data_IF_252470491589
#
_entry.id   IF_252470491589
#
_cell.length_a   1.000
_cell.length_b   1.000
_cell.length_c   1.000
_cell.angle_alpha   90.00
_cell.angle_beta   90.00
_cell.angle_gamma   90.00
#
_symmetry.space_group_name_H-M   'P 1'
#
loop_
_entity.id
_entity.type
_entity.pdbx_description
1 polymer ?
#
# COMPACT_ATOMS: atom_id res chain seq x y z
N UNK A 1 2.26 -0.36 -11.00
CA UNK A 1 3.28 0.05 -11.12
C UNK A 1 4.16 -1.00 -10.68
N UNK A 2 5.44 -1.61 -11.34
CA UNK A 2 6.38 -3.05 -11.05
C UNK A 2 7.01 -3.10 -10.13
N UNK A 3 7.37 -1.68 -9.41
CA UNK A 3 8.24 -1.43 -8.37
C UNK A 3 9.96 -1.64 -9.25
N UNK A 4 10.56 -1.36 -8.15
CA UNK A 4 12.14 -1.10 -8.64
C UNK A 4 12.77 -2.37 -7.73
N UNK A 5 13.22 -3.46 -8.69
CA UNK A 5 13.42 -4.74 -8.95
C UNK A 5 14.36 -4.87 -7.04
N UNK A 6 15.72 -3.98 -7.05
CA UNK A 6 16.23 -3.65 -5.87
C UNK A 6 14.94 -3.73 -4.48
N UNK A 7 14.06 -2.88 -4.81
CA UNK A 7 13.45 -2.82 -3.80
C UNK A 7 12.76 -3.65 -3.47
N UNK A 8 11.60 -5.04 -4.48
CA UNK A 8 11.12 -5.65 -4.07
C UNK A 8 12.29 -6.67 -3.45
N UNK A 9 12.93 -6.96 -4.16
CA UNK A 9 14.22 -8.25 -3.45
C UNK A 9 14.17 -7.51 -1.56
N UNK A 10 14.74 -6.66 -1.44
CA UNK A 10 14.49 -5.95 -0.18
C UNK A 10 13.74 -5.96 0.89
N UNK A 11 12.56 -6.02 0.42
CA UNK A 11 10.70 -6.27 1.39
C UNK A 11 11.27 -7.90 1.58
N UNK A 12 11.46 -8.41 0.77
CA UNK A 12 11.29 -10.00 0.78
C UNK A 12 12.56 -10.58 2.00
N UNK A 13 13.74 -10.02 1.64
CA UNK A 13 14.72 -10.22 2.72
C UNK A 13 14.20 -9.92 4.30
N UNK A 14 13.52 -8.43 3.99
CA UNK A 14 12.79 -8.15 6.07
C UNK A 14 12.25 -8.74 6.01
N UNK A 15 11.32 -9.24 5.54
CA UNK A 15 10.40 -10.20 5.51
C UNK A 15 10.58 -11.11 6.51
N UNK A 16 11.46 -12.05 5.71
CA UNK A 16 12.52 -13.22 5.76
C UNK A 16 13.32 -12.94 7.20
N UNK A 17 13.70 -12.22 7.42
CA UNK A 17 14.75 -11.89 8.73
C UNK A 17 13.71 -11.79 9.76
N UNK A 18 12.40 -11.02 9.69
CA UNK A 18 11.39 -10.66 10.75
C UNK A 18 10.65 -11.82 11.49
N UNK A 19 10.55 -13.17 10.34
CA UNK A 19 10.24 -13.95 10.38
C UNK A 19 11.30 -14.85 11.65
N UNK A 20 12.92 -15.32 10.59
CA UNK A 20 13.89 -15.71 10.99
C UNK A 20 13.96 -15.34 12.71
N UNK A 21 13.74 -13.99 13.19
CA UNK A 21 13.83 -13.11 14.29
C UNK A 21 12.69 -13.73 15.41
N UNK A 22 11.39 -14.17 14.76
CA UNK A 22 10.27 -14.36 15.33
C UNK A 22 9.76 -13.35 15.86
N UNK A 23 9.78 -11.86 15.76
CA UNK A 23 9.15 -10.96 15.98
C UNK A 23 8.06 -11.12 15.41
N UNK A 24 7.09 -10.46 17.05
CA UNK A 24 5.54 -10.06 16.64
C UNK A 24 5.17 -8.61 16.49
N UNK A 25 3.79 -8.39 16.28
CA UNK A 25 3.77 -6.87 16.61
C UNK A 25 4.51 -6.45 15.70
N UNK A 26 5.05 -6.75 14.69
CA UNK A 26 6.03 -5.59 13.50
C UNK A 26 5.17 -5.18 12.33
N UNK A 27 5.65 -3.41 12.36
CA UNK A 27 4.64 -2.95 10.97
C UNK A 27 5.97 -2.35 10.20
N UNK A 28 5.45 -2.75 8.97
CA UNK A 28 6.77 -2.46 8.13
C UNK A 28 6.47 -0.97 7.33
N UNK A 29 7.63 -0.05 8.05
CA UNK A 29 6.96 1.28 6.92
C UNK A 29 8.34 1.47 6.22
N UNK A 30 7.79 1.99 5.20
CA UNK A 30 8.89 1.97 3.83
C UNK A 30 8.81 3.17 2.94
N UNK A 31 9.24 3.94 2.50
CA UNK A 31 9.37 4.98 1.69
C UNK A 31 8.78 5.05 0.21
N UNK A 32 8.31 5.33 -0.80
CA UNK A 32 8.16 6.09 -1.50
C UNK A 32 8.43 5.08 -3.11
N UNK A 33 9.57 4.16 -2.78
CA UNK A 33 9.92 3.79 -3.68
C UNK A 33 9.22 2.31 -3.78
N UNK A 34 8.55 1.71 -2.60
CA UNK A 34 8.42 0.52 -1.62
C UNK A 34 6.87 -0.13 -2.45
N UNK A 35 5.85 0.85 -2.70
CA UNK A 35 4.44 0.49 -3.38
C UNK A 35 4.18 0.31 -4.13
N UNK A 36 4.41 -1.10 -4.54
CA UNK A 36 4.82 -1.38 -5.82
C UNK A 36 3.62 -2.69 -5.87
N UNK A 37 2.71 -3.08 -6.72
CA UNK A 37 2.03 -4.09 -6.50
C UNK A 37 2.19 -5.45 -5.97
N UNK A 38 3.54 -6.19 -6.19
CA UNK A 38 4.33 -6.92 -6.04
C UNK A 38 4.58 -6.88 -4.28
N UNK A 39 4.94 -5.63 -3.91
CA UNK A 39 5.40 -5.47 -2.39
C UNK A 39 4.15 -5.47 -1.31
N UNK A 40 3.16 -5.11 -2.24
CA UNK A 40 1.96 -5.27 -1.37
C UNK A 40 1.31 -6.89 -0.51
N UNK A 41 1.57 -7.12 -2.08
CA UNK A 41 1.20 -8.63 -1.99
C UNK A 41 1.92 -9.79 -1.18
N UNK A 42 3.11 -9.11 -1.51
CA UNK A 42 4.66 -10.11 -0.78
C UNK A 42 3.90 -9.73 0.87
N UNK A 43 3.89 -8.87 1.24
CA UNK A 43 3.28 -7.91 2.44
C UNK A 43 1.80 -9.05 2.91
N UNK A 44 0.95 -8.73 2.01
CA UNK A 44 -0.55 -9.44 2.42
C UNK A 44 -0.47 -10.92 2.78
N UNK A 45 0.53 -11.69 1.91
CA UNK A 45 0.50 -13.39 1.54
C UNK A 45 1.49 -13.56 2.73
N UNK A 46 2.24 -12.89 3.66
CA UNK A 46 3.12 -13.31 4.44
C UNK A 46 2.55 -12.48 5.58
N UNK A 47 1.26 -12.17 5.51
CA UNK A 47 0.60 -11.33 6.67
C UNK A 47 1.33 -10.42 7.56
N UNK A 48 2.17 -9.64 6.88
CA UNK A 48 2.51 -8.38 7.73
C UNK A 48 1.92 -7.51 7.62
N UNK A 49 2.00 -6.72 8.25
CA UNK A 49 1.34 -5.29 8.95
C UNK A 49 2.44 -4.21 8.01
N UNK A 50 1.74 -3.51 7.22
CA UNK A 50 2.44 -2.29 6.63
C UNK A 50 2.35 -0.95 6.26
N UNK A 51 2.96 -0.17 6.22
CA UNK A 51 2.62 1.48 5.84
C UNK A 51 3.45 1.61 4.65
N UNK A 52 3.16 2.18 3.60
CA UNK A 52 3.86 2.55 2.46
C UNK A 52 3.59 3.71 2.35
N UNK A 53 4.67 5.11 1.75
CA UNK A 53 4.48 6.48 1.37
C UNK A 53 4.33 5.93 -0.44
N UNK A 54 2.88 6.30 -0.67
CA UNK A 54 3.00 6.19 -1.88
C UNK A 54 2.97 7.65 -2.85
N UNK A 55 3.91 7.16 -4.25
CA UNK A 55 4.18 7.90 -4.92
C UNK A 55 2.95 8.23 -5.59
N UNK A 56 2.66 9.30 -6.12
CA UNK A 56 1.54 10.18 -7.52
C UNK A 56 2.24 9.50 -8.75
N UNK A 57 1.45 8.38 -9.00
CA UNK A 57 2.26 7.86 -10.24
C UNK A 57 2.09 8.90 -11.94
N UNK A 58 1.77 8.68 -13.33
CA UNK A 58 1.13 8.64 -13.93
C UNK A 58 -0.30 8.21 -13.99
N UNK A 59 -1.40 8.95 -15.09
CA UNK A 59 -2.73 8.61 -15.41
C UNK A 59 -3.27 6.85 -15.13
N UNK A 60 -3.92 6.92 -14.25
CA UNK A 60 -4.52 5.29 -13.99
C UNK A 60 -3.96 4.56 -12.66
N UNK A 61 -3.07 5.24 -11.93
CA UNK A 61 -2.63 5.11 -10.36
C UNK A 61 -3.83 5.17 -9.42
N UNK A 62 -4.03 4.41 -9.16
CA UNK A 62 -5.48 3.98 -7.76
C UNK A 62 -5.42 5.39 -6.58
N UNK A 63 -3.88 5.30 -6.50
CA UNK A 63 -4.16 6.50 -5.22
C UNK A 63 -4.60 8.15 -6.51
N UNK A 64 -4.16 8.34 -6.92
CA UNK A 64 -4.91 9.39 -8.15
C UNK A 64 -5.92 9.83 -8.05
N UNK A 65 -6.78 8.62 -8.57
CA UNK A 65 -8.64 7.86 -8.44
C UNK A 65 -8.27 8.57 -7.11
N UNK A 66 -8.70 7.68 -5.98
CA UNK A 66 -8.77 8.18 -4.86
C UNK A 66 -8.66 9.89 -4.39
N UNK A 67 -7.55 9.95 -5.25
CA UNK A 67 -7.52 12.00 -4.46
C UNK A 67 -8.46 12.44 -5.60
N UNK A 68 -8.86 12.32 -6.93
CA UNK A 68 -9.45 13.00 -7.84
C UNK A 68 -11.02 12.44 -7.39
N UNK A 69 -12.02 11.52 -6.67
CA UNK A 69 -12.68 11.01 -5.92
C UNK A 69 -13.11 12.00 -4.61
N UNK A 70 -11.79 12.37 -4.01
CA UNK A 70 -12.04 13.10 -2.25
C UNK A 70 -11.57 14.50 -2.57
N UNK A 71 -11.30 15.18 -4.48
CA UNK A 71 -10.84 16.32 -4.47
C UNK A 71 -12.01 17.07 -4.00
N UNK A 72 -13.21 17.61 -3.54
CA UNK A 72 -14.26 18.10 -3.35
C UNK A 72 -13.70 18.23 -1.57
N UNK A 73 -13.37 17.27 -0.58
CA UNK A 73 -13.20 16.64 0.65
C UNK A 73 -11.86 17.71 0.55
N UNK A 74 -11.11 17.77 -0.05
CA UNK A 74 -9.79 18.17 0.27
C UNK A 74 -10.11 19.93 -0.44
N UNK A 75 -10.86 20.61 -0.79
CA UNK A 75 -11.35 21.79 -1.08
C UNK A 75 -12.56 22.46 -0.13
N UNK A 76 -12.99 21.73 0.87
CA UNK A 76 -13.65 22.09 1.62
C UNK A 76 -13.19 22.78 2.68
N UNK A 77 -12.75 24.37 3.16
CA UNK A 77 -12.64 24.72 4.27
C UNK A 77 -13.06 24.13 5.49
N UNK A 78 -13.72 23.32 5.78
CA UNK A 78 -14.46 22.78 6.56
C UNK A 78 -14.10 21.35 7.10
N UNK A 79 -13.08 20.70 6.53
CA UNK A 79 -13.13 19.51 6.25
C UNK A 79 -11.26 19.52 6.64
N UNK A 80 -10.60 20.64 7.48
CA UNK A 80 -9.35 20.94 8.10
C UNK A 80 -9.18 20.02 9.43
N UNK A 81 -8.26 19.08 9.69
CA UNK A 81 -7.50 18.49 10.61
C UNK A 81 -7.59 20.18 11.59
N UNK A 82 -7.80 20.42 12.67
CA UNK A 82 -7.06 21.61 13.35
C UNK A 82 -5.88 21.22 14.14
N UNK A 83 -5.40 19.80 14.07
CA UNK A 83 -4.10 19.35 14.68
C UNK A 83 -2.79 19.46 14.08
N UNK A 84 -3.09 19.03 12.47
CA UNK A 84 -2.18 19.02 11.34
C UNK A 84 -2.44 20.09 10.68
N UNK A 85 -3.75 21.18 10.36
CA UNK A 85 -3.64 21.90 9.89
C UNK A 85 -4.11 21.97 8.39
N UNK A 86 -4.39 20.39 7.57
CA UNK A 86 -4.64 20.29 6.17
C UNK A 86 -6.02 19.38 6.39
N UNK A 87 -6.51 19.15 5.31
CA UNK A 87 -8.00 18.95 4.82
C UNK A 87 -7.16 17.32 4.69
N UNK A 88 -7.75 16.45 5.32
CA UNK A 88 -7.44 14.83 5.40
C UNK A 88 -8.77 13.84 4.82
N UNK A 89 -8.38 12.95 4.18
CA UNK A 89 -9.18 12.13 3.85
C UNK A 89 -8.72 10.92 3.94
N UNK A 90 -9.39 9.66 3.85
CA UNK A 90 -9.03 8.44 4.09
C UNK A 90 -10.06 7.47 3.41
N UNK A 91 -9.86 6.99 2.29
CA UNK A 91 -10.22 5.80 1.54
C UNK A 91 -10.06 4.68 1.99
N UNK A 92 -10.85 3.51 1.83
CA UNK A 92 -10.78 2.38 2.01
C UNK A 92 -11.23 1.82 0.50
N UNK A 93 -9.97 0.56 0.79
CA UNK A 93 -10.22 0.04 -0.31
C UNK A 93 -9.73 -1.07 -0.48
N UNK A 94 -10.68 -1.90 -1.12
CA UNK A 94 -10.98 -3.50 -0.95
C UNK A 94 -9.96 -3.96 -2.74
N UNK A 95 -8.82 -4.62 -1.90
CA UNK A 95 -7.20 -4.81 -2.42
C UNK A 95 -7.61 -6.22 -3.10
N UNK A 96 -7.52 -7.03 -4.09
CA UNK A 96 -7.83 -8.08 -4.63
C UNK A 96 -6.11 -8.60 -5.40
N UNK A 97 -5.41 -9.72 -4.27
CA UNK A 97 -4.56 -10.31 -4.49
C UNK A 97 -4.56 -11.66 -4.71
N UNK A 98 -3.55 -12.63 -5.44
CA UNK A 98 -3.36 -13.71 -5.58
C UNK A 98 -2.74 -14.23 -4.08
N UNK A 99 -3.11 -15.48 -3.33
CA UNK A 99 -2.31 -16.21 -2.18
C UNK A 99 -1.55 -16.90 -2.70
N UNK A 100 -1.50 -17.12 -3.68
CA UNK A 100 -0.23 -18.71 -4.15
C UNK A 100 -0.14 -18.25 -5.74
N UNK A 101 1.05 -16.98 -6.04
CA UNK A 101 1.31 -17.02 -7.17
C UNK A 101 2.10 -17.80 -7.73
N UNK A 102 1.94 -18.24 -9.25
CA UNK A 102 2.88 -19.12 -9.85
C UNK A 102 3.34 -18.11 -10.98
N UNK A 103 4.90 -18.79 -10.89
CA UNK A 103 5.93 -17.62 -12.19
C UNK A 103 5.12 -18.14 -13.41
N UNK A 104 5.09 -17.68 -14.16
CA UNK A 104 4.66 -17.40 -15.24
C UNK A 104 3.16 -18.10 -15.64
N UNK A 105 2.35 -17.74 -14.64
CA UNK A 105 1.01 -17.62 -14.81
C UNK A 105 -0.04 -16.46 -14.51
N UNK A 106 -1.22 -16.30 -14.69
CA UNK A 106 -1.44 -15.40 -14.69
C UNK A 106 -2.19 -14.96 -13.42
N UNK A 107 -2.28 -14.28 -12.34
CA UNK A 107 -2.67 -14.11 -11.30
C UNK A 107 -3.99 -14.05 -10.43
N UNK A 108 -4.67 -15.04 -10.32
CA UNK A 108 -5.76 -15.87 -9.99
C UNK A 108 -6.96 -14.76 -8.60
N UNK A 109 -6.80 -13.35 -8.56
CA UNK A 109 -7.29 -12.94 -7.97
C UNK A 109 -8.07 -12.98 -6.88
N UNK A 110 -8.08 -14.69 -6.67
CA UNK A 110 -9.20 -15.10 -5.39
C UNK A 110 -9.23 -14.43 -3.97
N UNK A 111 -8.05 -13.93 -3.61
CA UNK A 111 -8.24 -13.37 -2.20
C UNK A 111 -8.45 -11.81 -2.24
N UNK A 112 -9.01 -11.17 -1.18
CA UNK A 112 -9.06 -10.13 -0.80
C UNK A 112 -8.42 -9.42 0.33
N UNK A 113 -7.97 -8.53 0.58
CA UNK A 113 -7.91 -7.12 1.92
C UNK A 113 -8.37 -6.21 1.80
N UNK A 114 -8.13 -5.71 2.92
CA UNK A 114 -8.68 -3.80 3.43
C UNK A 114 -7.54 -3.25 3.08
N UNK A 115 -7.26 -2.35 2.59
CA UNK A 115 -6.21 -1.39 2.70
C UNK A 115 -7.07 -0.02 2.87
N UNK A 116 -6.21 0.92 3.70
CA UNK A 116 -6.90 2.18 4.21
C UNK A 116 -5.58 3.33 3.44
N UNK A 117 -6.08 3.77 2.53
CA UNK A 117 -4.88 5.47 1.97
C UNK A 117 -5.41 6.65 2.65
N UNK A 118 -4.48 6.54 3.53
CA UNK A 118 -4.24 8.08 3.99
C UNK A 118 -4.03 9.44 3.27
N UNK A 119 -4.58 10.10 2.78
CA UNK A 119 -4.78 11.14 2.24
C UNK A 119 -4.86 12.99 2.68
N UNK A 120 -3.54 13.23 2.79
CA UNK A 120 -3.21 14.26 3.94
C UNK A 120 -1.97 15.95 3.03
#
# INVERSE_FOLDING_TARGET
YDGNVPDVSTIRHTIADQALLNMKNVVLVADKGYNSVKNINDCLINKVEFIFNVRLGTKGCLARELIDEHRKEFADLNSGDPYIRKNIATAKVNWKYDPRPVDGKPASNTASAELYYHMF
#
